data_IF_187814599380
#
_entry.id   IF_187814599380
#
_cell.length_a   1.000
_cell.length_b   1.000
_cell.length_c   1.000
_cell.angle_alpha   90.00
_cell.angle_beta   90.00
_cell.angle_gamma   90.00
#
_symmetry.space_group_name_H-M   'P 1'
#
loop_
_entity.id
_entity.type
_entity.pdbx_description
1 polymer ?
#
# COMPACT_ATOMS: atom_id res chain seq x y z
N UNK A 1 12.24 7.15 -7.77
CA UNK A 1 11.99 8.20 -6.64
C UNK A 1 10.78 8.46 -6.29
N UNK A 2 9.87 8.42 -5.21
CA UNK A 2 8.81 8.42 -4.85
C UNK A 2 8.46 9.78 -3.87
N UNK A 3 7.82 10.53 -4.12
CA UNK A 3 7.89 11.75 -3.37
C UNK A 3 9.68 12.06 -2.91
N UNK A 4 10.15 11.79 -1.54
CA UNK A 4 11.68 12.46 -1.82
C UNK A 4 12.57 10.92 -1.49
N UNK A 5 11.75 10.15 -1.24
CA UNK A 5 12.72 9.03 -0.80
C UNK A 5 12.68 7.66 -2.38
N UNK A 6 14.25 7.57 -2.20
CA UNK A 6 14.23 6.53 -3.52
C UNK A 6 15.21 4.93 -2.83
N UNK A 7 14.47 4.18 -3.30
CA UNK A 7 14.38 3.10 -3.61
C UNK A 7 15.75 2.56 -4.32
N UNK A 8 16.75 1.72 -3.90
CA UNK A 8 17.72 1.43 -4.74
C UNK A 8 17.12 -0.14 -5.15
N UNK A 9 16.78 -0.76 -4.87
CA UNK A 9 15.98 -1.90 -5.42
C UNK A 9 14.31 -1.78 -5.47
N UNK A 10 13.67 -2.09 -6.49
CA UNK A 10 11.75 -2.68 -6.17
C UNK A 10 11.96 -2.96 -7.35
N UNK A 11 11.22 -4.33 -7.01
CA UNK A 11 10.59 -5.22 -8.25
C UNK A 11 9.63 -4.88 -8.64
N UNK A 12 8.94 -5.08 -10.24
CA UNK A 12 8.08 -4.32 -10.93
C UNK A 12 8.20 -5.29 -12.13
N UNK A 13 6.73 -5.41 -12.59
CA UNK A 13 6.59 -5.97 -13.93
C UNK A 13 6.35 -4.77 -15.09
N UNK A 14 7.68 -5.22 -16.29
CA UNK A 14 7.06 -4.34 -17.43
C UNK A 14 6.37 -5.73 -18.47
N UNK A 15 5.42 -5.04 -19.18
CA UNK A 15 4.02 -5.23 -19.65
C UNK A 15 4.06 -5.37 -20.94
N UNK A 16 4.58 -6.54 -21.54
CA UNK A 16 4.51 -5.85 -22.99
C UNK A 16 3.24 -6.41 -24.05
N UNK A 17 2.51 -6.81 -23.30
CA UNK A 17 0.84 -7.10 -24.17
C UNK A 17 -0.10 -6.96 -22.79
N UNK A 18 -0.88 -5.67 -23.29
CA UNK A 18 -2.26 -5.67 -21.83
C UNK A 18 -3.65 -5.78 -23.07
N UNK A 19 -4.40 -6.95 -21.45
CA UNK A 19 -5.99 -6.77 -22.39
C UNK A 19 -6.74 -5.89 -21.34
N UNK A 20 -6.65 -5.12 -21.25
CA UNK A 20 -7.34 -4.27 -20.41
C UNK A 20 -9.02 -3.88 -20.80
N UNK A 21 -10.32 -4.33 -19.50
CA UNK A 21 -11.60 -3.52 -19.81
C UNK A 21 -11.34 -2.00 -19.54
N UNK A 22 -10.75 -1.70 -19.48
CA UNK A 22 -11.03 -0.13 -19.31
C UNK A 22 -9.88 0.65 -20.12
N UNK A 23 -10.93 1.50 -20.84
CA UNK A 23 -9.77 2.03 -21.97
C UNK A 23 -8.86 3.10 -20.73
N UNK A 24 -7.63 3.77 -21.20
CA UNK A 24 -6.96 4.68 -20.55
C UNK A 24 -6.62 4.40 -19.44
N UNK A 25 -6.08 3.27 -18.76
CA UNK A 25 -5.01 2.84 -18.32
C UNK A 25 -4.10 1.51 -18.80
N UNK A 26 -3.06 2.09 -18.57
CA UNK A 26 -1.76 1.75 -19.28
C UNK A 26 -1.20 0.94 -18.38
N UNK A 27 -1.10 1.12 -17.05
CA UNK A 27 -0.18 0.97 -15.89
C UNK A 27 -1.07 0.71 -14.94
N UNK A 28 -0.46 -0.08 -13.64
CA UNK A 28 -1.45 0.11 -12.71
C UNK A 28 -0.03 -0.03 -10.98
N UNK A 29 -0.37 0.61 -10.18
CA UNK A 29 0.33 0.51 -8.83
C UNK A 29 -0.42 -0.04 -8.04
N UNK A 30 -0.47 -1.48 -7.83
CA UNK A 30 -0.54 -2.02 -6.32
C UNK A 30 0.16 -1.26 -5.33
N UNK A 31 -1.20 -1.23 -4.53
CA UNK A 31 -0.58 -0.80 -3.13
C UNK A 31 -1.33 -2.07 -2.20
N UNK A 32 -2.02 -2.82 -2.79
CA UNK A 32 -2.45 -4.04 -1.59
C UNK A 32 -1.24 -4.77 -1.12
N UNK A 33 -1.73 -6.09 -0.29
CA UNK A 33 -1.39 -6.84 0.74
C UNK A 33 -0.11 -7.31 -0.36
N UNK A 34 1.00 -7.54 -0.11
CA UNK A 34 2.43 -8.21 -0.35
C UNK A 34 2.04 -9.53 -0.73
N UNK A 35 0.94 -10.70 0.05
CA UNK A 35 0.40 -11.38 0.12
C UNK A 35 -0.31 -11.85 -1.29
N UNK A 36 -0.87 -10.90 -1.81
CA UNK A 36 -2.24 -10.76 -3.22
C UNK A 36 -1.10 -10.73 -4.47
N UNK A 37 0.22 -9.92 -4.27
CA UNK A 37 1.64 -10.23 -5.61
C UNK A 37 0.97 -11.31 -6.98
N UNK A 38 1.04 -10.88 -7.69
CA UNK A 38 0.37 -12.15 -8.77
C UNK A 38 2.08 -12.17 -9.15
N UNK A 39 2.54 -12.80 -8.24
CA UNK A 39 3.87 -13.75 -8.46
C UNK A 39 3.94 -15.18 -7.65
N UNK A 40 4.41 -15.82 -8.29
CA UNK A 40 4.91 -17.43 -7.48
C UNK A 40 5.57 -16.90 -6.43
N UNK A 41 6.76 -16.59 -6.36
CA UNK A 41 7.31 -16.01 -5.03
C UNK A 41 7.00 -15.06 -4.75
N UNK A 42 5.98 -14.61 -3.39
CA UNK A 42 5.60 -12.94 -2.84
C UNK A 42 7.11 -12.13 -2.30
N UNK A 43 6.96 -11.30 -3.12
CA UNK A 43 8.12 -10.31 -3.02
C UNK A 43 6.99 -8.67 -2.10
N UNK A 44 8.21 -8.35 -1.50
CA UNK A 44 7.90 -6.84 -0.64
C UNK A 44 7.23 -6.12 -1.95
N UNK A 45 5.97 -5.68 -2.30
CA UNK A 45 5.47 -4.39 -2.73
C UNK A 45 6.05 -3.34 -2.05
N UNK A 46 5.17 -2.06 -2.61
CA UNK A 46 6.49 -0.81 -2.71
C UNK A 46 6.16 -0.81 -1.16
N UNK A 47 4.83 -0.48 -0.34
CA UNK A 47 4.56 0.00 1.01
C UNK A 47 5.32 -1.08 1.69
N UNK A 48 5.81 -2.26 1.60
CA UNK A 48 6.57 -3.00 2.17
C UNK A 48 8.21 -3.00 1.88
N UNK A 49 8.92 -2.84 0.69
CA UNK A 49 9.88 -2.02 0.51
C UNK A 49 10.10 -0.85 1.27
N UNK A 50 9.46 0.31 1.21
CA UNK A 50 9.78 1.21 1.64
C UNK A 50 9.99 1.35 3.24
N UNK A 51 9.07 0.11 4.07
CA UNK A 51 9.12 -0.19 5.16
C UNK A 51 10.49 -0.77 5.57
N UNK A 52 10.73 -1.67 5.08
CA UNK A 52 12.19 -2.26 4.66
C UNK A 52 13.47 -1.37 4.77
N UNK A 53 13.09 -0.45 3.57
CA UNK A 53 14.18 0.27 3.99
C UNK A 53 14.21 1.35 4.63
N UNK A 54 13.79 1.61 5.50
CA UNK A 54 13.12 2.14 6.84
C UNK A 54 12.81 3.78 5.95
N UNK A 55 12.30 3.87 5.00
CA UNK A 55 11.92 4.90 4.33
C UNK A 55 10.62 5.34 5.35
N UNK A 56 10.02 5.04 5.92
CA UNK A 56 8.27 4.78 6.34
C UNK A 56 8.34 4.01 7.91
N UNK A 57 7.82 3.85 9.16
CA UNK A 57 7.82 3.45 10.32
C UNK A 57 6.50 1.99 9.65
N UNK A 58 5.61 2.04 8.63
CA UNK A 58 4.54 1.36 8.99
C UNK A 58 4.09 0.90 7.25
N UNK A 59 3.83 0.02 6.56
CA UNK A 59 3.54 -0.12 5.51
C UNK A 59 2.12 0.46 4.86
N UNK A 60 1.75 1.74 5.31
CA UNK A 60 0.84 1.72 5.04
C UNK A 60 0.40 2.89 4.54
N UNK A 61 -0.63 4.20 3.96
CA UNK A 61 -0.94 5.37 3.14
C UNK A 61 -2.14 5.88 3.53
N UNK A 62 -1.88 6.76 3.83
CA UNK A 62 -3.40 7.72 3.70
C UNK A 62 -3.64 8.08 1.71
N UNK A 63 -4.93 8.15 1.36
CA UNK A 63 -5.40 8.70 0.04
C UNK A 63 -6.34 9.70 0.46
N UNK A 64 -5.89 10.99 -0.52
CA UNK A 64 -6.99 12.00 -0.77
C UNK A 64 -7.29 12.50 -2.22
N UNK A 65 -8.15 11.79 -2.63
CA UNK A 65 -8.37 11.86 -3.75
C UNK A 65 -8.90 13.42 -4.84
N UNK A 66 -8.82 14.46 -3.51
CA UNK A 66 -9.26 15.70 -4.08
C UNK A 66 -10.44 15.98 -5.20
N UNK A 67 -10.21 15.83 -6.14
CA UNK A 67 -10.53 15.66 -7.83
C UNK A 67 -10.57 15.45 -8.97
N UNK A 68 -10.85 15.35 -10.04
CA UNK A 68 -10.91 14.83 -11.20
C UNK A 68 -9.37 14.56 -11.63
N UNK A 69 -8.81 15.62 -11.21
CA UNK A 69 -7.17 15.38 -11.81
C UNK A 69 -6.19 15.93 -10.63
N UNK A 70 -6.54 16.26 -9.63
CA UNK A 70 -5.58 16.02 -8.62
C UNK A 70 -6.25 15.35 -7.20
N UNK A 71 -4.99 15.01 -7.02
CA UNK A 71 -5.20 14.06 -5.52
C UNK A 71 -3.51 13.36 -5.00
N UNK A 72 -3.43 12.91 -3.33
CA UNK A 72 -2.46 12.83 -2.74
C UNK A 72 -2.37 11.47 -2.13
N UNK A 73 -1.33 10.35 -2.13
CA UNK A 73 -1.04 9.71 -1.60
C UNK A 73 0.03 10.27 -0.40
N UNK A 74 -0.05 9.74 0.56
CA UNK A 74 0.97 10.06 2.12
C UNK A 74 1.42 8.53 2.74
N UNK A 75 2.52 8.20 2.07
CA UNK A 75 2.85 6.64 2.76
C UNK A 75 3.65 7.12 3.74
N UNK A 76 3.15 6.09 4.77
CA UNK A 76 3.65 5.95 6.54
C UNK A 76 2.80 7.00 7.35
N UNK A 77 1.63 8.13 7.10
CA UNK A 77 1.60 8.93 7.73
C UNK A 77 -0.19 9.26 7.33
N UNK A 78 -0.37 10.74 8.50
CA UNK A 78 -1.52 10.51 7.64
C UNK A 78 -1.65 12.29 8.07
N UNK A 79 -2.18 12.94 7.43
CA UNK A 79 -2.30 14.55 7.16
C UNK A 79 -4.16 14.79 8.04
N UNK A 80 -3.61 15.36 9.29
CA UNK A 80 -4.51 16.03 10.38
C UNK A 80 -5.24 16.69 9.03
N UNK A 81 -4.86 17.77 8.50
CA UNK A 81 -5.46 18.96 8.05
C UNK A 81 -6.46 18.57 6.79
N UNK A 82 -6.35 17.46 6.16
CA UNK A 82 -7.53 16.87 5.32
C UNK A 82 -8.46 16.00 5.65
N UNK A 83 -8.69 15.96 7.22
CA UNK A 83 -9.81 15.73 7.48
C UNK A 83 -10.72 16.72 9.01
N UNK A 84 -11.78 16.51 9.28
CA UNK A 84 -12.54 16.91 10.10
C UNK A 84 -12.57 16.00 11.34
N UNK A 85 -12.74 15.71 12.27
CA UNK A 85 -12.82 15.01 13.97
C UNK A 85 -12.01 13.82 13.71
N UNK A 86 -12.23 12.88 14.63
CA UNK A 86 -11.25 12.14 15.04
C UNK A 86 -11.38 10.70 13.29
N UNK A 87 -9.98 10.19 13.12
CA UNK A 87 -9.73 9.36 12.46
C UNK A 87 -10.41 8.10 13.18
N UNK A 88 -11.59 7.01 12.32
CA UNK A 88 -12.12 5.72 13.39
C UNK A 88 -11.28 4.79 12.41
N UNK A 89 -11.28 4.11 13.47
CA UNK A 89 -10.38 2.55 13.08
C UNK A 89 -11.54 1.02 12.93
N UNK A 90 -11.39 1.06 11.40
CA UNK A 90 -12.57 -0.43 11.15
C UNK A 90 -11.70 -1.72 10.92
N UNK A 91 -11.91 -2.93 12.22
CA UNK A 91 -11.24 -4.47 11.17
C UNK A 91 -11.36 -4.42 9.73
N UNK A 92 -10.15 -4.67 9.20
CA UNK A 92 -10.31 -5.36 7.78
C UNK A 92 -10.77 -6.99 8.18
N UNK A 93 -11.84 -7.15 6.87
CA UNK A 93 -12.57 -8.60 7.41
C UNK A 93 -11.66 -9.57 6.90
N UNK A 94 -11.07 -10.37 7.76
CA UNK A 94 -10.64 -11.57 7.22
C UNK A 94 -11.59 -12.43 6.98
N UNK A 95 -11.38 -12.52 5.40
CA UNK A 95 -11.64 -13.60 4.92
C UNK A 95 -10.27 -14.65 4.90
N UNK A 96 -10.25 -15.72 4.88
CA UNK A 96 -9.43 -17.17 4.52
C UNK A 96 -8.38 -16.61 2.73
N UNK A 97 -9.31 -16.30 2.30
CA UNK A 97 -8.52 -15.01 1.32
C UNK A 97 -7.90 -14.06 1.58
N UNK A 98 -7.78 -13.42 2.38
CA UNK A 98 -6.51 -12.55 2.73
C UNK A 98 -5.37 -12.37 3.51
N UNK A 99 -5.14 -14.62 3.23
CA UNK A 99 -3.64 -14.73 3.87
C UNK A 99 -2.87 -14.23 4.85
N UNK A 100 -3.56 -13.34 6.01
CA UNK A 100 -3.56 -12.83 6.84
C UNK A 100 -3.13 -13.79 8.49
N UNK A 101 -3.25 -15.23 7.65
CA UNK A 101 -3.38 -16.17 9.07
C UNK A 101 -2.03 -16.63 8.93
N UNK A 102 -1.00 -16.59 10.07
CA UNK A 102 0.15 -17.51 10.31
C UNK A 102 1.64 -16.42 10.75
N UNK A 103 1.09 -15.14 11.52
CA UNK A 103 2.54 -15.12 12.30
C UNK A 103 2.81 -15.11 13.75
N UNK A 104 3.16 -16.39 14.58
CA UNK A 104 2.83 -16.26 16.17
C UNK A 104 3.36 -15.15 16.63
N UNK A 105 2.67 -13.57 17.11
CA UNK A 105 3.45 -13.00 17.56
C UNK A 105 3.07 -11.19 16.83
N UNK A 106 2.46 -11.56 15.44
CA UNK A 106 1.69 -9.92 14.91
C UNK A 106 0.60 -9.90 15.42
N UNK A 107 -0.58 -9.67 16.17
CA UNK A 107 -1.45 -9.57 16.60
C UNK A 107 -1.46 -8.36 17.56
N UNK A 108 -0.54 -7.89 17.99
CA UNK A 108 -0.56 -6.97 19.21
C UNK A 108 0.15 -5.56 18.83
N UNK A 109 0.28 -5.47 16.83
CA UNK A 109 1.25 -4.54 16.83
C UNK A 109 0.62 -3.38 15.78
N UNK A 110 -0.71 -3.75 15.40
CA UNK A 110 -1.65 -2.62 14.58
C UNK A 110 -2.71 -1.98 15.33
N UNK A 111 -3.02 -2.06 16.82
CA UNK A 111 -4.04 -1.41 17.35
C UNK A 111 -3.16 -0.22 17.61
N UNK A 112 -2.21 0.16 17.81
CA UNK A 112 -1.49 1.26 18.60
C UNK A 112 -0.81 2.13 18.21
N UNK A 113 -1.04 2.48 16.14
CA UNK A 113 -0.26 2.96 15.55
C UNK A 113 -0.96 4.24 14.82
N UNK A 114 -2.14 4.32 15.57
CA UNK A 114 -2.80 5.82 15.31
C UNK A 114 -4.15 6.62 15.61
#
# INVERSE_FOLDING_TARGET
MLGSSTLESLQFVGVSECNATTNGITSTFGVGLYTREHAEIKYPNLLYALAEAEEINTPAFSLWLDNETHGEFLFGGVNKAKYIGPLVSYPVAFDNQIGLRDSPGGHDRLRDNF
#
